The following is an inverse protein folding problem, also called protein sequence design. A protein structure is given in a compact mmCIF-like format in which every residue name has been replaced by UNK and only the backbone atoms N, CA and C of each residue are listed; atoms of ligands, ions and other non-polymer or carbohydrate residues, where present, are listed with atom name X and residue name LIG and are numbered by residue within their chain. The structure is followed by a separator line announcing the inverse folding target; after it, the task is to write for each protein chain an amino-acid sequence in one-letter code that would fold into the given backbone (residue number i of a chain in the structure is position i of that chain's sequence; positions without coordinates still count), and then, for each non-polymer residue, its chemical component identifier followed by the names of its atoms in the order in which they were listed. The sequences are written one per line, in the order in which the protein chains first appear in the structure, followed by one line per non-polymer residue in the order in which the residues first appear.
data_IF_167348526824
#
_entry.id   IF_167348526824
#
_cell.length_a   1.000
_cell.length_b   1.000
_cell.length_c   1.000
_cell.angle_alpha   90.00
_cell.angle_beta   90.00
_cell.angle_gamma   90.00
#
_symmetry.space_group_name_H-M   'P 1'
#
loop_
_entity.id
_entity.type
_entity.pdbx_description
1 polymer ?
#
# COMPACT_ATOMS: atom_id res chain seq x y z
N UNK A 1 -1.68 15.86 6.96
CA UNK A 1 -1.27 15.47 5.13
C UNK A 1 -0.28 14.71 4.73
N UNK A 2 0.77 15.79 5.07
CA UNK A 2 2.31 15.18 4.26
C UNK A 2 2.81 14.53 5.20
N UNK A 3 2.69 14.16 6.73
CA UNK A 3 3.53 12.91 7.36
C UNK A 3 2.31 11.38 6.44
N UNK A 4 1.36 11.79 6.21
CA UNK A 4 0.56 9.83 5.69
C UNK A 4 1.05 10.39 4.52
N UNK A 5 1.10 10.93 3.66
CA UNK A 5 2.10 11.19 2.29
C UNK A 5 3.18 10.93 2.31
N UNK A 6 3.71 10.74 3.56
CA UNK A 6 5.44 10.41 3.25
C UNK A 6 5.74 8.84 3.60
N UNK A 7 4.21 8.29 4.35
CA UNK A 7 3.99 7.03 5.06
C UNK A 7 3.45 5.91 3.98
N UNK A 8 3.33 6.59 3.01
CA UNK A 8 2.54 5.95 1.56
C UNK A 8 3.11 6.29 0.91
N UNK A 9 4.25 6.89 0.56
CA UNK A 9 5.59 6.68 -0.38
C UNK A 9 6.59 5.92 0.32
N UNK A 10 6.36 5.56 1.73
CA UNK A 10 7.24 4.22 1.89
C UNK A 10 6.50 2.95 1.64
N UNK A 11 5.38 2.63 1.53
CA UNK A 11 4.60 1.83 1.10
C UNK A 11 4.89 1.49 0.01
N UNK A 12 4.72 2.64 -0.99
CA UNK A 12 4.67 2.26 -2.68
C UNK A 12 6.10 2.26 -2.72
N UNK A 13 7.53 2.49 -1.73
CA UNK A 13 9.22 1.92 -2.21
C UNK A 13 8.92 0.81 -1.76
N UNK A 14 8.46 0.28 -1.01
CA UNK A 14 8.51 -1.06 -0.19
C UNK A 14 7.92 -2.21 -1.45
N UNK A 15 6.37 -1.78 -2.32
CA UNK A 15 6.49 -2.67 -3.18
C UNK A 15 7.25 -2.72 -4.74
N UNK A 16 7.61 -1.38 -5.01
CA UNK A 16 8.55 -1.21 -5.45
C UNK A 16 9.89 -2.09 -5.20
N UNK A 17 10.78 -1.99 -4.44
CA UNK A 17 11.76 -2.82 -3.97
C UNK A 17 11.64 -4.40 -4.16
N UNK A 18 10.33 -5.00 -4.07
CA UNK A 18 10.11 -6.30 -3.93
C UNK A 18 9.50 -6.35 -5.62
N UNK A 19 8.52 -5.76 -6.38
CA UNK A 19 8.84 -5.63 -7.23
C UNK A 19 9.63 -6.01 -8.49
N UNK A 20 10.90 -5.10 -8.20
CA UNK A 20 12.00 -4.82 -9.06
C UNK A 20 12.89 -5.89 -8.63
N UNK A 21 13.22 -6.65 -7.36
CA UNK A 21 13.59 -7.86 -6.88
C UNK A 21 13.27 -9.19 -7.94
N UNK A 22 11.50 -9.27 -7.93
CA UNK A 22 11.67 -10.18 -8.69
C UNK A 22 10.73 -10.43 -10.24
N UNK A 23 10.77 -8.96 -10.51
CA UNK A 23 10.84 -8.60 -12.15
C UNK A 23 9.00 -8.64 -12.28
N UNK A 24 8.48 -8.45 -11.06
CA UNK A 24 7.33 -8.18 -11.17
C UNK A 24 6.30 -6.79 -11.67
N UNK A 25 5.80 -6.64 -12.89
CA UNK A 25 5.21 -5.31 -13.41
C UNK A 25 4.21 -4.62 -12.84
N UNK A 26 4.04 -3.40 -12.00
CA UNK A 26 2.77 -2.99 -11.73
C UNK A 26 2.70 -1.63 -12.26
N UNK A 27 1.72 -0.63 -12.43
CA UNK A 27 1.42 0.66 -12.98
C UNK A 27 1.02 1.30 -11.62
N UNK A 28 0.80 3.00 -12.09
CA UNK A 28 -0.15 3.89 -11.27
C UNK A 28 -1.52 3.19 -11.56
N UNK A 29 -2.77 3.64 -10.21
CA UNK A 29 -3.82 3.16 -10.87
C UNK A 29 -4.83 4.51 -10.27
N UNK A 30 -5.80 4.37 -10.60
CA UNK A 30 -7.10 6.01 -10.58
C UNK A 30 -6.33 7.12 -10.37
N UNK A 31 -6.47 7.71 -9.28
CA UNK A 31 -6.35 8.97 -8.73
C UNK A 31 -4.88 9.15 -8.56
N UNK A 32 -3.98 8.20 -8.26
CA UNK A 32 -2.11 8.00 -7.85
C UNK A 32 -1.85 8.44 -9.40
N UNK A 33 -2.14 7.67 -10.23
CA UNK A 33 -1.85 8.13 -12.22
C UNK A 33 -2.24 9.24 -12.18
N UNK A 34 -3.52 9.72 -11.62
CA UNK A 34 -3.54 11.60 -12.67
C UNK A 34 -2.61 12.16 -11.76
N UNK A 35 -2.88 11.89 -9.89
CA UNK A 35 -1.90 12.92 -9.65
C UNK A 35 -0.51 12.86 -10.28
N UNK A 36 -0.22 11.61 -10.55
CA UNK A 36 1.62 11.69 -10.95
C UNK A 36 1.90 12.42 -11.84
N UNK A 37 0.37 12.24 -12.88
CA UNK A 37 0.83 12.83 -14.46
C UNK A 37 0.60 14.36 -14.07
N UNK A 38 -0.56 14.87 -13.57
CA UNK A 38 -1.19 16.00 -13.63
C UNK A 38 -0.32 17.30 -12.43
N UNK A 39 0.16 16.68 -11.22
CA UNK A 39 0.83 17.05 -10.09
C UNK A 39 2.16 16.81 -9.87
N UNK A 40 3.37 15.62 -10.65
CA UNK A 40 4.10 15.22 -10.64
C UNK A 40 4.25 14.69 -9.34
N UNK A 41 3.04 14.49 -8.48
CA UNK A 41 2.94 13.70 -7.15
C UNK A 41 1.39 13.54 -6.67
N UNK A 42 1.04 13.42 -5.47
CA UNK A 42 -0.26 12.97 -4.87
C UNK A 42 -1.31 14.89 -5.62
N UNK A 43 -2.39 13.79 -5.88
CA UNK A 43 -3.60 15.12 -6.44
C UNK A 43 -3.79 15.89 -4.77
N UNK A 44 -4.15 17.44 -4.75
CA UNK A 44 -4.58 17.87 -3.73
C UNK A 44 -5.15 17.26 -2.53
N UNK A 45 -6.26 16.63 -2.99
CA UNK A 45 -6.95 15.74 -2.48
C UNK A 45 -7.03 14.26 -1.70
N UNK A 46 -5.73 13.96 -2.76
CA UNK A 46 -5.39 12.59 -2.68
C UNK A 46 -5.10 11.69 -1.40
N UNK A 47 -5.78 11.22 -0.69
CA UNK A 47 -5.37 10.61 0.72
C UNK A 47 -5.22 8.71 0.81
N UNK A 48 -4.71 8.56 -0.81
CA UNK A 48 -4.60 7.04 -0.53
C UNK A 48 -3.18 6.66 -1.85
N UNK A 49 -2.87 5.33 -2.38
CA UNK A 49 -1.72 5.23 -3.38
C UNK A 49 -2.71 4.15 -3.51
N UNK A 50 -2.90 4.22 -4.74
CA UNK A 50 -3.45 2.97 -5.87
C UNK A 50 -2.29 2.27 -6.92
N UNK A 51 -2.17 1.19 -7.14
CA UNK A 51 -1.16 0.40 -8.08
C UNK A 51 -1.83 -0.99 -8.38
N UNK A 52 -1.63 -1.09 -9.65
CA UNK A 52 -2.52 -1.95 -10.61
C UNK A 52 -1.47 -3.08 -11.04
N UNK A 53 -1.76 -4.33 -10.99
CA UNK A 53 -0.70 -5.48 -11.61
C UNK A 53 -1.69 -6.47 -12.17
N UNK A 54 -0.93 -6.55 -13.44
CA UNK A 54 -1.97 -8.35 -14.47
C UNK A 54 -2.19 -9.02 -13.39
N UNK A 55 -3.09 -10.04 -13.47
CA UNK A 55 -3.49 -10.97 -12.60
C UNK A 55 -2.37 -12.19 -12.08
N UNK A 56 -1.81 -12.08 -12.97
CA UNK A 56 -0.47 -13.53 -12.68
C UNK A 56 0.37 -12.62 -11.84
N UNK A 57 0.95 -11.21 -11.46
CA UNK A 57 1.71 -10.84 -11.30
C UNK A 57 1.57 -10.36 -10.01
N UNK A 58 0.03 -9.97 -9.74
CA UNK A 58 -0.24 -9.69 -8.32
C UNK A 58 -0.63 -11.00 -7.78
N UNK A 59 -0.59 -12.02 -8.03
CA UNK A 59 -0.93 -13.70 -7.21
C UNK A 59 0.55 -14.12 -6.89
N UNK A 60 1.85 -13.61 -7.69
CA UNK A 60 3.02 -14.09 -7.48
C UNK A 60 3.33 -12.77 -6.41
N UNK A 61 2.97 -11.75 -6.28
CA UNK A 61 3.75 -10.56 -5.47
C UNK A 61 2.76 -10.98 -3.83
N UNK A 62 1.39 -11.55 -3.88
CA UNK A 62 1.02 -11.71 -2.83
C UNK A 62 1.37 -13.03 -2.06
N UNK A 63 2.08 -14.31 -2.88
CA UNK A 63 3.18 -14.93 -2.39
C UNK A 63 4.15 -14.65 -1.84
N UNK A 64 5.15 -13.74 -2.73
CA UNK A 64 6.75 -13.26 -2.44
C UNK A 64 5.97 -12.27 -1.15
N UNK A 65 5.12 -11.53 -1.08
CA UNK A 65 5.11 -10.60 -0.11
C UNK A 65 5.13 -11.38 1.41
N UNK A 66 4.64 -12.13 1.61
CA UNK A 66 4.42 -13.73 3.17
C UNK A 66 5.62 -13.80 3.51
N UNK A 67 6.66 -13.42 2.35
CA UNK A 67 8.48 -14.42 2.95
C UNK A 67 9.16 -12.89 2.56
N UNK A 68 9.04 -11.82 1.91
CA UNK A 68 9.79 -10.50 1.65
C UNK A 68 9.51 -9.22 2.33
N UNK A 69 8.35 -9.27 2.58
CA UNK A 69 7.60 -8.01 2.79
C UNK A 69 8.71 -7.52 4.14
N UNK A 70 9.15 -6.40 4.61
CA UNK A 70 9.80 -5.62 5.34
C UNK A 70 8.74 -5.80 7.29
N UNK A 71 9.40 -6.42 7.92
CA UNK A 71 8.53 -6.29 9.22
C UNK A 71 7.93 -5.24 9.60
N UNK A 72 7.99 -4.08 9.16
CA UNK A 72 7.36 -2.94 9.56
C UNK A 72 6.04 -2.91 8.64
N UNK A 73 5.88 -3.68 7.65
CA UNK A 73 4.48 -3.84 6.76
C UNK A 73 4.22 -5.18 7.08
N UNK A 74 2.69 -5.01 6.41
CA UNK A 74 1.84 -6.23 6.62
C UNK A 74 1.08 -6.09 5.33
N UNK A 75 0.11 -7.58 5.17
CA UNK A 75 -0.87 -7.34 3.95
C UNK A 75 -2.19 -7.86 4.28
N UNK A 76 -3.30 -6.96 3.78
CA UNK A 76 -4.29 -6.99 4.50
C UNK A 76 -5.53 -7.42 3.74
N UNK A 77 -5.83 -8.52 3.54
CA UNK A 77 -6.17 -9.73 2.42
C UNK A 77 -7.58 -10.04 2.66
N UNK A 78 -8.73 -10.66 1.84
CA UNK A 78 -9.28 -11.65 2.26
C UNK A 78 -9.15 -13.29 2.25
N UNK A 79 -8.17 -14.07 1.71
CA UNK A 79 -7.65 -15.16 1.54
C UNK A 79 -6.53 -14.61 3.56
N UNK A 80 -6.19 -14.08 3.91
CA UNK A 80 -6.05 -14.13 5.53
C UNK A 80 -6.89 -12.92 6.39
N UNK A 81 -8.13 -12.94 5.96
CA UNK A 81 -8.95 -12.42 7.03
C UNK A 81 -10.44 -12.46 6.09
N UNK A 82 -11.10 -13.24 7.08
CA UNK A 82 -12.21 -13.54 6.94
C UNK A 82 -13.61 -12.27 6.88
N UNK A 83 -13.09 -10.76 7.71
CA UNK A 83 -13.57 -10.21 7.55
C UNK A 83 -13.83 -8.92 6.63
N UNK A 84 -12.20 -8.99 5.71
CA UNK A 84 -11.92 -8.14 4.62
C UNK A 84 -13.03 -8.31 3.39
N UNK A 85 -13.55 -7.20 3.25
CA UNK A 85 -14.64 -7.36 2.52
C UNK A 85 -13.98 -6.71 1.13
N UNK A 86 -13.26 -6.24 0.48
CA UNK A 86 -12.87 -6.00 -0.77
C UNK A 86 -12.25 -6.41 -1.60
N UNK A 87 -12.20 -6.60 -2.84
CA UNK A 87 -11.75 -7.59 -3.97
C UNK A 87 -10.20 -6.93 -3.71
N UNK A 88 -9.22 -6.38 -3.61
CA UNK A 88 -8.33 -6.05 -3.43
C UNK A 88 -7.31 -6.05 -2.44
N UNK A 89 -6.34 -6.23 -2.47
CA UNK A 89 -4.99 -6.10 -0.94
C UNK A 89 -4.80 -4.98 -0.76
N UNK A 90 -4.12 -4.69 0.21
CA UNK A 90 -3.61 -3.57 1.15
C UNK A 90 -2.40 -4.07 1.54
N UNK A 91 -1.84 -3.35 1.32
CA UNK A 91 -0.03 -3.24 1.60
C UNK A 91 0.05 -2.18 2.79
N UNK A 92 0.10 -2.02 3.97
CA UNK A 92 -0.40 -1.58 5.55
C UNK A 92 1.36 -1.25 5.97
N UNK A 93 1.76 -0.08 6.40
CA UNK A 93 2.39 -0.03 7.41
C UNK A 93 2.35 0.21 8.70
N UNK A 94 2.90 -0.99 9.17
CA UNK A 94 2.71 -0.83 11.05
C UNK A 94 3.38 0.50 11.64
N UNK A 95 1.89 0.65 12.54
CA UNK A 95 2.20 2.30 12.86
C UNK A 95 3.05 1.63 14.44
N UNK A 96 4.07 2.09 14.46
CA UNK A 96 5.12 2.60 15.22
C UNK A 96 3.75 3.42 16.33
N UNK A 97 3.71 2.50 17.74
CA UNK A 97 3.64 3.24 18.70
C UNK A 97 3.39 4.72 18.88
N UNK A 98 2.39 5.00 18.25
CA UNK A 98 1.99 6.55 19.02
C UNK A 98 0.99 6.76 19.59
N UNK A 99 1.49 6.71 21.33
CA UNK A 99 0.21 6.40 22.03
C UNK A 99 -0.68 6.90 21.95
N UNK A 100 -1.58 5.72 21.43
CA UNK A 100 -3.01 5.69 21.92
C UNK A 100 -3.37 6.88 23.29
N UNK A 101 -3.79 7.92 22.84
CA UNK A 101 -3.75 8.72 23.60
C UNK A 101 -5.34 8.46 23.41
N UNK A 102 -6.05 8.19 24.76
CA UNK A 102 -7.20 8.13 25.02
C UNK A 102 -8.53 8.81 24.28
N UNK A 103 -8.75 8.03 22.90
CA UNK A 103 -10.62 8.28 22.79
C UNK A 103 -10.96 7.43 23.85
N UNK A 104 -11.64 7.84 25.16
CA UNK A 104 -12.30 7.80 26.43
C UNK A 104 -12.68 9.16 26.71
N UNK A 105 -13.78 9.37 26.64
CA UNK A 105 -14.16 10.64 26.87
C UNK A 105 -14.69 11.79 25.41
N UNK A 106 -16.02 10.98 24.49
CA UNK A 106 -16.83 12.20 24.91
C UNK A 106 -18.10 11.69 24.35
#
# INVERSE_FOLDING_TARGET
MEEIRKIQLEILNEIKRITKKYQISYFLDGGTLMGALTYGGFGPYDDDIDVGMIRKDYESFFEICKKELNPSFYIDEARLNSDYHLVFMKVKKKRDRISREKWSEF
#
